data_IF_119075078655
#
_entry.id   IF_119075078655
#
_cell.length_a   1.000
_cell.length_b   1.000
_cell.length_c   1.000
_cell.angle_alpha   90.00
_cell.angle_beta   90.00
_cell.angle_gamma   90.00
#
_symmetry.space_group_name_H-M   'P 1'
#
loop_
_entity.id
_entity.type
_entity.pdbx_description
1 polymer ?
#
# COMPACT_ATOMS: atom_id res chain seq x y z
N UNK A 1 0.94 79.77 -7.55
CA UNK A 1 0.32 78.20 -7.50
C UNK A 1 1.62 77.24 -8.18
N UNK A 2 1.33 76.60 -6.98
CA UNK A 2 2.70 75.07 -6.93
C UNK A 2 1.86 73.94 -7.03
N UNK A 3 1.83 72.89 -8.17
CA UNK A 3 0.84 71.89 -7.88
C UNK A 3 1.81 70.86 -7.00
N UNK A 4 1.16 70.04 -5.90
CA UNK A 4 1.42 69.41 -5.40
C UNK A 4 0.57 68.06 -5.81
N UNK A 5 1.55 66.91 -6.20
CA UNK A 5 1.47 65.57 -6.62
C UNK A 5 1.33 64.77 -5.50
N UNK A 6 0.56 64.81 -5.31
CA UNK A 6 -0.28 63.22 -4.35
C UNK A 6 0.41 62.06 -4.53
N UNK A 7 1.30 61.98 -4.10
CA UNK A 7 1.79 59.96 -4.52
C UNK A 7 1.51 59.11 -3.99
N UNK A 8 0.13 58.47 -4.61
CA UNK A 8 -0.24 57.39 -3.56
C UNK A 8 0.25 56.10 -3.88
N UNK A 9 0.87 55.98 -2.50
CA UNK A 9 1.38 54.53 -2.92
C UNK A 9 0.20 53.37 -2.52
N UNK A 10 0.59 52.65 -3.86
CA UNK A 10 -0.72 50.90 -3.49
C UNK A 10 0.13 50.14 -2.51
N UNK A 11 -0.17 50.20 -1.71
CA UNK A 11 0.70 48.97 -0.78
C UNK A 11 0.01 47.59 -1.55
N UNK A 12 0.38 47.06 -2.24
CA UNK A 12 0.24 45.53 -2.91
C UNK A 12 0.23 44.60 -1.77
N UNK A 13 -0.79 44.31 -0.78
CA UNK A 13 -0.75 43.00 -0.03
C UNK A 13 -0.31 42.34 -0.71
N UNK A 14 1.09 41.31 -0.81
CA UNK A 14 1.65 40.18 -1.18
C UNK A 14 0.96 39.12 -0.15
N UNK A 15 -0.45 38.78 -0.62
CA UNK A 15 -0.30 37.56 0.04
C UNK A 15 0.73 36.58 -0.11
N UNK A 16 0.73 35.76 0.55
CA UNK A 16 1.78 34.65 0.80
C UNK A 16 1.06 33.57 0.13
N UNK A 17 1.48 33.47 -1.07
CA UNK A 17 0.64 32.19 -1.74
C UNK A 17 1.75 31.08 -0.99
N UNK A 18 0.72 30.33 -0.44
CA UNK A 18 0.54 29.21 0.25
C UNK A 18 1.06 27.92 -0.95
N UNK A 19 1.94 27.49 -1.28
CA UNK A 19 1.80 26.40 -2.09
C UNK A 19 1.38 25.46 -1.77
N UNK A 20 0.24 24.67 -2.01
CA UNK A 20 -0.98 23.44 -1.19
C UNK A 20 -0.65 22.24 -2.29
N UNK A 21 -0.08 21.20 -1.48
CA UNK A 21 0.16 20.21 -2.44
C UNK A 21 -0.79 19.21 -1.82
N UNK A 22 -1.48 18.44 -2.69
CA UNK A 22 -2.29 17.30 -2.34
C UNK A 22 -1.97 15.71 -2.88
N UNK A 23 -2.00 14.85 -2.07
CA UNK A 23 -1.42 13.47 -2.93
C UNK A 23 -2.52 12.54 -2.49
N UNK A 24 -3.34 11.85 -3.42
CA UNK A 24 -4.33 10.88 -3.28
C UNK A 24 -3.88 9.52 -3.92
N UNK A 25 -3.78 8.52 -2.85
CA UNK A 25 -4.06 7.14 -3.27
C UNK A 25 -4.86 6.18 -2.76
N UNK A 26 -5.68 5.59 -3.92
CA UNK A 26 -6.24 4.13 -3.58
C UNK A 26 -5.65 3.00 -3.54
N UNK A 27 -6.08 2.20 -2.99
CA UNK A 27 -5.19 0.99 -2.78
C UNK A 27 -6.22 0.04 -2.03
N UNK A 28 -5.68 -1.37 -2.13
CA UNK A 28 -6.79 -2.96 -2.28
C UNK A 28 -6.00 -3.61 -2.54
N UNK A 29 -6.12 -5.07 -1.68
CA UNK A 29 -5.64 -6.44 -2.10
C UNK A 29 -6.81 -7.57 -2.55
N UNK A 30 -6.61 -8.37 -2.61
CA UNK A 30 -7.16 -9.78 -2.73
C UNK A 30 -8.52 -9.43 -3.87
N UNK A 31 -8.12 -9.58 -5.16
CA UNK A 31 -8.66 -9.55 -6.17
C UNK A 31 -9.56 -10.76 -7.02
N UNK A 32 -10.73 -11.13 -6.36
CA UNK A 32 -11.10 -12.12 -7.54
C UNK A 32 -12.57 -11.66 -7.89
N UNK A 33 -12.57 -11.17 -9.12
CA UNK A 33 -13.67 -10.74 -9.42
C UNK A 33 -14.83 -11.61 -9.66
N UNK A 34 -14.56 -12.92 -9.41
CA UNK A 34 -15.76 -13.92 -9.73
C UNK A 34 -16.60 -13.55 -8.27
N UNK A 35 -16.13 -13.29 -7.28
CA UNK A 35 -17.41 -13.20 -5.64
C UNK A 35 -17.85 -11.99 -5.95
N UNK A 36 -17.35 -10.89 -6.25
CA UNK A 36 -17.97 -9.36 -5.73
C UNK A 36 -17.36 -8.38 -7.07
N UNK A 37 -18.11 -7.48 -7.48
CA UNK A 37 -17.67 -6.19 -8.42
C UNK A 37 -18.05 -4.61 -8.02
N UNK A 38 -19.07 -4.52 -6.63
CA UNK A 38 -19.88 -3.72 -6.11
C UNK A 38 -18.97 -2.66 -6.19
N UNK A 39 -17.75 -2.96 -5.47
CA UNK A 39 -16.72 -1.66 -5.24
C UNK A 39 -15.86 -0.82 -6.38
N UNK A 40 -15.74 -1.77 -7.48
CA UNK A 40 -15.10 -1.37 -8.90
C UNK A 40 -15.56 0.20 -9.55
N UNK A 41 -17.04 -0.01 -9.48
CA UNK A 41 -17.73 1.71 -9.69
C UNK A 41 -17.02 2.84 -8.78
N UNK A 42 -17.14 2.33 -7.83
CA UNK A 42 -16.81 3.50 -7.20
C UNK A 42 -15.27 3.58 -6.48
N UNK A 43 -14.64 2.61 -6.49
CA UNK A 43 -12.95 2.71 -6.87
C UNK A 43 -13.29 3.61 -8.05
N UNK A 44 -13.31 3.11 -9.52
CA UNK A 44 -13.37 4.04 -10.94
C UNK A 44 -13.65 5.70 -10.40
N UNK A 45 -14.54 6.09 -9.72
CA UNK A 45 -15.02 7.25 -9.23
C UNK A 45 -13.93 7.75 -8.52
N UNK A 46 -13.14 7.24 -7.55
CA UNK A 46 -12.23 7.74 -7.03
C UNK A 46 -10.83 7.96 -7.86
N UNK A 47 -10.62 7.16 -8.84
CA UNK A 47 -9.44 7.21 -9.54
C UNK A 47 -9.79 8.45 -10.77
N UNK A 48 -10.78 9.19 -11.10
CA UNK A 48 -10.99 10.51 -11.34
C UNK A 48 -9.71 11.37 -11.04
N UNK A 49 -9.69 11.13 -9.57
CA UNK A 49 -9.22 12.12 -8.74
C UNK A 49 -7.43 11.63 -7.86
N UNK A 50 -7.56 10.72 -8.14
CA UNK A 50 -6.16 9.69 -7.20
C UNK A 50 -5.40 9.59 -7.73
N UNK A 51 -4.35 10.41 -7.46
CA UNK A 51 -2.73 9.84 -8.79
C UNK A 51 -2.08 8.30 -8.54
N UNK A 52 -3.27 7.75 -7.82
CA UNK A 52 -2.29 6.14 -7.78
C UNK A 52 -3.14 5.15 -7.41
N UNK A 53 -3.31 4.20 -7.60
CA UNK A 53 -4.02 3.12 -7.57
C UNK A 53 -3.06 2.33 -6.62
N UNK A 54 -2.53 1.77 -5.56
CA UNK A 54 -2.14 0.25 -5.34
C UNK A 54 -2.57 -0.77 -5.00
N UNK A 55 -1.86 -1.99 -5.90
CA UNK A 55 -2.31 -2.97 -6.16
C UNK A 55 -1.57 -3.84 -4.66
N UNK A 56 -2.15 -3.94 -3.75
CA UNK A 56 -1.46 -4.48 -2.80
C UNK A 56 -0.86 -5.94 -2.65
N UNK A 57 -1.64 -6.81 -3.16
CA UNK A 57 -1.11 -8.45 -3.70
C UNK A 57 -2.29 -9.24 -3.53
N UNK A 58 -2.60 -9.92 -4.15
CA UNK A 58 -3.49 -11.09 -4.77
C UNK A 58 -4.23 -10.59 -5.80
N UNK A 59 -3.34 -9.83 -6.62
CA UNK A 59 -4.04 -9.29 -7.97
C UNK A 59 -4.64 -10.31 -8.90
N UNK A 60 -4.51 -11.44 -8.39
CA UNK A 60 -5.22 -12.35 -9.44
C UNK A 60 -5.29 -14.12 -8.36
N UNK A 61 -6.21 -14.95 -8.82
CA UNK A 61 -6.12 -15.97 -7.59
C UNK A 61 -5.49 -17.05 -8.91
N UNK A 62 -4.75 -17.54 -9.14
CA UNK A 62 -3.88 -18.82 -9.64
C UNK A 62 -4.55 -20.06 -8.90
N UNK A 63 -5.18 -20.78 -9.43
CA UNK A 63 -5.66 -21.95 -8.28
C UNK A 63 -5.07 -23.86 -9.31
N UNK A 64 -5.21 -24.59 -9.34
CA UNK A 64 -4.92 -25.46 -9.64
C UNK A 64 -3.87 -26.09 -10.49
N UNK A 65 -2.70 -25.49 -10.13
CA UNK A 65 -1.22 -25.66 -10.46
C UNK A 65 -0.89 -24.50 -11.48
N UNK A 66 -2.04 -23.81 -12.14
CA UNK A 66 -2.10 -22.21 -13.18
C UNK A 66 -0.73 -21.74 -12.98
N UNK A 67 0.07 -21.83 -11.70
CA UNK A 67 1.22 -20.71 -11.30
C UNK A 67 2.66 -21.87 -12.34
N UNK A 68 2.70 -22.96 -12.70
CA UNK A 68 3.03 -23.54 -13.53
C UNK A 68 3.43 -23.88 -14.81
N UNK A 69 2.40 -22.70 -15.63
CA UNK A 69 2.14 -22.66 -16.86
C UNK A 69 1.73 -21.65 -17.35
N UNK A 70 2.36 -20.79 -18.21
CA UNK A 70 2.90 -19.71 -18.71
C UNK A 70 1.55 -19.62 -19.19
N UNK A 71 0.99 -19.92 -20.41
CA UNK A 71 -0.53 -20.04 -21.01
C UNK A 71 -1.39 -19.61 -19.74
N UNK A 72 -1.52 -20.41 -18.38
CA UNK A 72 -2.68 -20.38 -17.40
C UNK A 72 -2.30 -19.36 -16.66
N UNK A 73 -1.34 -18.68 -16.50
CA UNK A 73 -0.96 -17.37 -16.17
C UNK A 73 -1.75 -16.05 -16.60
N UNK A 74 -0.75 -16.59 -18.12
CA UNK A 74 -1.66 -15.47 -19.26
C UNK A 74 -3.20 -15.57 -19.07
N UNK A 75 -3.70 -16.47 -19.45
CA UNK A 75 -5.42 -16.64 -19.89
C UNK A 75 -6.07 -16.34 -17.94
N UNK A 76 -5.46 -15.92 -16.85
CA UNK A 76 -6.11 -15.77 -15.48
C UNK A 76 -6.41 -14.23 -15.86
N UNK A 77 -5.08 -13.60 -16.14
CA UNK A 77 -4.86 -11.94 -16.43
C UNK A 77 -5.55 -11.62 -17.04
N UNK A 78 -5.70 -12.07 -18.22
CA UNK A 78 -6.42 -11.85 -19.49
C UNK A 78 -7.77 -11.64 -18.79
N UNK A 79 -8.37 -12.92 -18.38
CA UNK A 79 -9.85 -13.01 -17.51
C UNK A 79 -10.27 -12.33 -16.49
N UNK A 80 -9.22 -11.38 -15.47
CA UNK A 80 -9.34 -10.72 -15.01
C UNK A 80 -9.35 -9.13 -15.90
N UNK A 81 -8.19 -8.91 -16.49
CA UNK A 81 -7.87 -7.65 -16.32
C UNK A 81 -8.63 -6.85 -17.84
N UNK A 82 -9.06 -8.07 -18.69
CA UNK A 82 -9.83 -7.43 -19.78
C UNK A 82 -11.34 -7.40 -19.89
N UNK A 83 -11.84 -7.54 -18.72
CA UNK A 83 -13.27 -7.19 -18.40
C UNK A 83 -13.49 -5.47 -17.97
N UNK A 84 -14.47 -4.91 -19.05
CA UNK A 84 -14.73 -3.69 -19.15
C UNK A 84 -14.95 -2.93 -17.47
N UNK A 85 -14.99 -3.30 -16.16
CA UNK A 85 -14.95 -2.56 -15.56
C UNK A 85 -13.27 -2.78 -15.12
N UNK A 86 -12.24 -3.66 -15.28
CA UNK A 86 -11.09 -3.45 -14.99
C UNK A 86 -10.09 -2.47 -16.00
N UNK A 87 -10.75 -2.41 -17.13
CA UNK A 87 -10.30 -1.22 -18.03
C UNK A 87 -10.58 -0.52 -18.00
N UNK A 88 -11.84 0.10 -17.21
CA UNK A 88 -12.32 1.53 -16.93
C UNK A 88 -11.22 2.05 -15.61
N UNK A 89 -11.01 0.88 -14.61
CA UNK A 89 -10.11 1.39 -13.13
C UNK A 89 -8.22 1.36 -13.95
N UNK A 90 -7.98 0.39 -15.06
CA UNK A 90 -6.51 0.75 -15.41
C UNK A 90 -6.64 1.70 -16.31
N UNK A 91 -7.46 2.74 -17.01
CA UNK A 91 -7.41 4.03 -17.60
C UNK A 91 -7.01 5.04 -16.79
N UNK A 92 -7.37 4.87 -15.52
CA UNK A 92 -7.30 6.25 -14.60
C UNK A 92 -5.94 5.87 -13.84
N UNK A 93 -5.54 7.31 -13.38
CA UNK A 93 -4.08 7.27 -12.39
C UNK A 93 -3.08 6.63 -12.88
N UNK A 94 -2.29 6.49 -12.37
CA UNK A 94 -0.91 5.67 -11.66
C UNK A 94 -1.11 4.29 -11.55
N UNK A 95 -1.06 3.16 -11.67
CA UNK A 95 -0.99 2.16 -11.68
C UNK A 95 0.50 1.19 -10.73
N UNK A 96 0.46 1.36 -9.25
CA UNK A 96 1.78 0.49 -8.76
C UNK A 96 0.94 -0.71 -7.82
N UNK A 97 1.91 -1.80 -8.37
CA UNK A 97 1.94 -2.55 -7.98
C UNK A 97 2.76 -3.89 -6.63
N UNK A 98 2.38 -4.67 -5.75
CA UNK A 98 3.41 -5.58 -5.22
C UNK A 98 2.56 -6.57 -5.14
N UNK A 99 3.10 -8.06 -5.22
CA UNK A 99 2.60 -9.35 -5.23
C UNK A 99 2.27 -10.24 -4.06
N UNK A 100 1.57 -10.75 -4.04
CA UNK A 100 1.62 -11.57 -2.64
C UNK A 100 1.13 -13.40 -3.28
N UNK A 101 1.09 -14.35 -2.60
CA UNK A 101 0.66 -15.59 -2.16
C UNK A 101 0.00 -16.29 -3.76
N UNK A 102 -1.08 -15.41 -3.76
CA UNK A 102 -2.15 -16.39 -4.84
C UNK A 102 -0.90 -15.66 -6.27
N UNK A 103 -0.63 -14.15 -6.42
CA UNK A 103 0.17 -14.20 -7.49
C UNK A 103 1.33 -15.06 -8.01
N UNK A 104 1.69 -15.33 -7.09
CA UNK A 104 3.02 -16.27 -7.02
C UNK A 104 2.90 -17.71 -7.06
N UNK A 105 1.79 -18.49 -6.82
CA UNK A 105 1.66 -19.62 -6.71
C UNK A 105 0.20 -20.39 -5.60
N UNK A 106 0.43 -21.33 -4.85
CA UNK A 106 -0.28 -21.96 -3.89
C UNK A 106 -0.61 -20.83 -2.63
N UNK A 107 -1.64 -20.79 -2.04
CA UNK A 107 -2.23 -20.24 -0.86
C UNK A 107 -0.41 -20.37 0.09
N UNK A 108 -0.29 -19.40 1.03
CA UNK A 108 0.42 -19.03 2.23
C UNK A 108 2.48 -19.79 1.06
N UNK A 109 2.16 -19.57 -0.03
CA UNK A 109 3.69 -19.97 -0.76
C UNK A 109 4.61 -19.30 -0.14
N UNK A 110 5.87 -19.97 -0.23
CA UNK A 110 6.89 -19.42 0.40
C UNK A 110 8.55 -19.57 -1.22
N UNK A 111 9.85 -19.51 -0.19
CA UNK A 111 10.70 -19.71 -1.55
C UNK A 111 10.84 -20.70 -2.13
N UNK A 112 10.48 -21.70 -1.46
CA UNK A 112 9.89 -23.47 -1.60
C UNK A 112 9.15 -23.65 -2.74
N UNK A 113 8.47 -22.86 -3.16
CA UNK A 113 7.11 -23.35 -3.98
C UNK A 113 7.79 -22.89 -5.35
N UNK A 114 6.90 -23.80 -6.16
CA UNK A 114 7.40 -23.90 -7.70
C UNK A 114 6.88 -22.60 -7.93
N UNK A 115 7.31 -22.50 -9.22
CA UNK A 115 6.72 -21.64 -10.67
C UNK A 115 6.90 -20.44 -10.06
N UNK A 116 7.46 -19.88 -9.25
CA UNK A 116 7.87 -18.37 -8.44
C UNK A 116 8.76 -17.44 -9.84
N UNK A 117 10.20 -18.24 -10.30
CA UNK A 117 10.58 -17.39 -11.35
C UNK A 117 9.18 -17.30 -12.70
N UNK A 118 8.64 -17.96 -12.82
CA UNK A 118 7.64 -17.69 -14.49
C UNK A 118 6.32 -16.57 -13.72
N UNK A 119 6.01 -16.89 -12.46
CA UNK A 119 4.75 -15.66 -11.95
C UNK A 119 5.36 -14.52 -12.11
N UNK A 120 7.00 -14.27 -11.50
CA UNK A 120 7.64 -12.86 -10.81
C UNK A 120 7.65 -12.77 -12.53
N UNK A 121 8.04 -13.72 -13.53
CA UNK A 121 8.60 -12.96 -14.97
C UNK A 121 7.00 -12.13 -15.40
N UNK A 122 5.92 -12.58 -15.36
CA UNK A 122 4.55 -12.47 -15.83
C UNK A 122 4.23 -11.53 -15.39
N UNK A 123 4.40 -11.67 -13.49
CA UNK A 123 3.73 -10.15 -13.10
C UNK A 123 4.83 -9.30 -13.27
N UNK A 124 6.01 -9.02 -13.57
CA UNK A 124 6.76 -7.82 -14.19
C UNK A 124 6.32 -7.63 -15.58
N UNK A 125 6.29 -8.29 -16.29
CA UNK A 125 5.63 -8.11 -17.97
C UNK A 125 3.90 -7.71 -18.06
N UNK A 126 3.43 -7.74 -17.03
CA UNK A 126 2.00 -7.18 -16.88
C UNK A 126 2.03 -5.58 -16.03
N UNK A 127 2.44 -5.37 -14.95
CA UNK A 127 2.58 -4.41 -14.15
C UNK A 127 3.74 -3.13 -14.45
N UNK A 128 4.91 -4.01 -15.34
CA UNK A 128 5.52 -2.77 -15.52
C UNK A 128 6.22 -1.42 -14.77
N UNK A 129 6.60 -2.36 -13.72
CA UNK A 129 7.48 -1.44 -12.71
C UNK A 129 8.10 -0.22 -13.19
N UNK A 130 7.85 0.73 -13.11
CA UNK A 130 8.52 2.24 -13.09
C UNK A 130 10.01 2.24 -12.37
N UNK A 131 9.90 1.47 -12.03
CA UNK A 131 11.76 1.76 -10.82
C UNK A 131 12.91 0.77 -10.86
N UNK A 132 13.97 0.83 -10.35
CA UNK A 132 14.80 -0.15 -10.30
C UNK A 132 14.33 -1.25 -9.32
N UNK A 133 14.99 -2.89 -9.42
CA UNK A 133 14.66 -3.73 -8.59
C UNK A 133 16.28 -3.96 -8.15
N UNK A 134 16.54 -4.41 -6.99
CA UNK A 134 17.91 -4.50 -6.65
C UNK A 134 18.04 -5.94 -7.25
N UNK A 135 17.33 -7.08 -6.78
CA UNK A 135 16.85 -8.08 -7.54
C UNK A 135 16.12 -7.98 -8.17
N UNK A 136 16.63 -9.22 -9.49
CA UNK A 136 15.81 -9.13 -10.98
C UNK A 136 14.99 -10.39 -10.84
N UNK A 137 15.19 -10.96 -9.74
CA UNK A 137 14.03 -12.04 -9.51
C UNK A 137 12.54 -11.75 -8.32
N UNK A 138 12.83 -10.47 -7.66
CA UNK A 138 12.22 -9.94 -6.93
C UNK A 138 11.56 -9.16 -7.15
N UNK A 139 9.92 -8.52 -6.54
CA UNK A 139 9.41 -7.27 -6.76
C UNK A 139 9.57 -6.16 -5.56
N UNK A 140 10.87 -6.13 -5.46
CA UNK A 140 11.26 -4.77 -3.98
C UNK A 140 12.03 -3.46 -5.12
N UNK A 141 11.93 -2.23 -4.28
CA UNK A 141 12.38 -1.24 -4.76
C UNK A 141 11.45 0.08 -4.18
N UNK A 142 12.04 1.28 -4.86
CA UNK A 142 11.15 2.39 -4.32
C UNK A 142 11.24 3.28 -5.55
N UNK A 143 9.92 4.58 -5.14
CA UNK A 143 9.71 5.10 -5.52
C UNK A 143 9.53 6.56 -5.65
N UNK A 144 10.52 7.57 -6.19
CA UNK A 144 9.95 8.79 -5.53
C UNK A 144 8.76 9.16 -6.28
N UNK A 145 8.39 10.21 -5.77
CA UNK A 145 6.92 11.25 -5.90
C UNK A 145 6.73 12.91 -5.87
N UNK A 146 5.78 13.69 -6.52
CA UNK A 146 5.65 15.00 -6.07
C UNK A 146 6.93 15.78 -5.54
N UNK A 147 7.80 15.81 -6.41
CA UNK A 147 9.32 16.54 -6.40
C UNK A 147 9.95 15.54 -5.12
N UNK A 148 10.03 14.76 -4.46
CA UNK A 148 10.52 14.02 -3.26
C UNK A 148 9.55 14.48 -1.91
N UNK A 149 8.43 14.96 -1.67
CA UNK A 149 7.79 14.94 -1.14
C UNK A 149 7.05 13.50 -0.39
N UNK A 150 6.87 12.82 -1.45
CA UNK A 150 6.38 11.36 -1.39
C UNK A 150 7.82 9.84 -1.72
N UNK A 151 8.05 8.91 -1.00
CA UNK A 151 8.17 8.19 -1.29
C UNK A 151 7.74 6.36 -1.74
N UNK A 152 8.07 5.79 -1.97
CA UNK A 152 6.72 4.19 -2.03
C UNK A 152 8.35 3.12 -1.76
N UNK A 153 8.10 2.53 -1.30
CA UNK A 153 9.14 1.07 -0.65
C UNK A 153 8.04 -0.03 -1.43
N UNK A 154 8.32 -0.44 -2.00
CA UNK A 154 7.50 -1.64 -2.48
C UNK A 154 8.63 -2.94 -1.70
N UNK A 155 7.62 -3.98 -0.87
CA UNK A 155 8.13 -4.95 -0.56
C UNK A 155 7.75 -6.23 -0.95
N UNK A 156 8.41 -7.30 -1.37
CA UNK A 156 8.38 -8.83 -1.31
C UNK A 156 8.28 -9.76 -0.54
N UNK A 157 7.43 -9.88 -0.05
CA UNK A 157 6.96 -11.22 1.34
C UNK A 157 6.77 -12.71 0.62
N UNK A 158 7.52 -12.70 -0.35
CA UNK A 158 7.20 -14.24 -1.16
C UNK A 158 8.48 -14.92 -1.58
N UNK A 159 9.20 -14.05 -2.28
CA UNK A 159 10.51 -14.36 -3.28
C UNK A 159 11.21 -15.30 -1.53
N UNK A 160 11.53 -14.32 -0.70
CA UNK A 160 12.88 -14.59 0.34
C UNK A 160 12.24 -15.58 1.15
N UNK A 161 10.46 -16.37 2.02
CA UNK A 161 10.17 -16.37 2.76
C UNK A 161 10.41 -17.77 2.97
N UNK A 162 10.82 -17.89 4.33
CA UNK A 162 11.08 -19.24 4.74
C UNK A 162 9.88 -19.33 5.93
N UNK A 163 9.15 -20.36 5.77
CA UNK A 163 7.90 -20.31 7.09
C UNK A 163 8.23 -20.31 8.56
N UNK A 164 7.30 -19.53 9.33
CA UNK A 164 7.76 -19.07 10.49
C UNK A 164 8.24 -20.23 11.32
N UNK A 165 7.80 -21.96 11.15
CA UNK A 165 7.93 -23.09 12.04
C UNK A 165 9.23 -23.47 11.40
N UNK A 166 10.28 -23.03 10.17
CA UNK A 166 11.62 -23.89 9.52
C UNK A 166 12.61 -23.17 10.12
N UNK A 167 13.79 -23.62 10.20
CA UNK A 167 15.41 -23.35 10.42
C UNK A 167 15.28 -22.19 9.31
N UNK A 168 15.79 -20.80 10.16
CA UNK A 168 16.28 -19.77 9.17
C UNK A 168 15.13 -19.10 9.18
N UNK A 169 13.68 -19.32 9.46
CA UNK A 169 12.39 -18.55 9.05
C UNK A 169 12.57 -16.81 8.74
N UNK A 170 12.34 -16.76 8.08
CA UNK A 170 12.18 -15.13 7.11
C UNK A 170 10.89 -14.94 6.60
N UNK A 171 10.74 -13.26 6.65
CA UNK A 171 9.60 -13.16 6.17
C UNK A 171 9.72 -12.18 4.47
N UNK A 172 11.09 -11.23 4.76
CA UNK A 172 11.45 -10.53 3.99
C UNK A 172 12.94 -10.76 3.18
N UNK A 173 13.79 -11.53 3.89
CA UNK A 173 15.03 -11.92 3.89
C UNK A 173 16.17 -11.31 4.17
N UNK A 174 17.57 -11.52 4.58
CA UNK A 174 18.51 -10.44 5.19
C UNK A 174 18.60 -9.78 3.92
N UNK A 175 19.22 -10.02 2.72
CA UNK A 175 19.02 -8.85 1.24
C UNK A 175 18.40 -8.26 1.28
N UNK A 176 16.86 -8.01 1.13
CA UNK A 176 16.15 -6.91 1.63
C UNK A 176 16.05 -6.10 2.64
N UNK A 177 16.06 -7.08 3.71
CA UNK A 177 16.15 -6.04 4.48
C UNK A 177 16.69 -5.32 4.76
N UNK A 178 18.45 -5.44 4.28
CA UNK A 178 19.49 -4.26 4.52
C UNK A 178 19.27 -3.44 3.06
N UNK A 179 18.78 -3.64 2.00
CA UNK A 179 18.12 -2.76 1.00
C UNK A 179 17.40 -1.95 1.74
N UNK A 180 16.36 -2.13 2.57
CA UNK A 180 15.31 -1.14 3.45
C UNK A 180 15.60 -0.60 4.13
N UNK A 181 16.83 -0.89 5.28
CA UNK A 181 17.39 -0.16 5.78
C UNK A 181 18.09 1.11 5.18
N UNK A 182 18.93 0.75 3.80
CA UNK A 182 19.99 1.81 3.23
C UNK A 182 18.58 2.78 2.42
N UNK A 183 17.84 2.28 1.78
CA UNK A 183 16.99 2.86 1.08
C UNK A 183 16.23 3.68 1.66
N UNK A 184 15.36 3.17 3.04
CA UNK A 184 14.73 3.91 4.15
C UNK A 184 15.34 5.43 4.93
N UNK A 185 16.57 4.83 5.11
CA UNK A 185 17.29 6.34 5.66
C UNK A 185 17.94 6.94 5.08
N UNK A 186 18.03 6.66 3.64
CA UNK A 186 18.86 7.53 3.05
C UNK A 186 18.03 8.32 2.49
N UNK A 187 16.42 8.17 2.18
CA UNK A 187 15.59 8.93 1.51
C UNK A 187 15.27 10.31 2.80
N UNK A 188 14.83 11.31 1.90
CA UNK A 188 14.42 12.36 2.65
C UNK A 188 12.97 13.06 2.26
N UNK A 189 12.56 12.18 2.36
CA UNK A 189 11.03 12.34 1.94
C UNK A 189 10.24 12.54 3.28
N UNK A 190 8.77 13.46 3.20
CA UNK A 190 8.40 13.90 3.97
C UNK A 190 7.46 12.30 4.18
N UNK A 191 6.87 11.81 3.73
CA UNK A 191 5.66 11.16 4.07
C UNK A 191 6.53 9.72 3.18
N UNK A 192 6.63 8.92 4.18
CA UNK A 192 7.35 7.37 3.33
C UNK A 192 5.82 6.29 3.27
N UNK A 193 6.20 5.92 2.34
CA UNK A 193 4.61 4.69 1.95
C UNK A 193 5.57 3.59 2.01
N UNK A 194 5.01 2.41 2.93
CA UNK A 194 5.79 1.42 2.49
C UNK A 194 4.41 0.26 2.17
N UNK A 195 4.93 -0.40 1.28
CA UNK A 195 3.69 -1.83 0.53
C UNK A 195 3.86 -3.01 1.31
N UNK A 196 3.31 -4.01 1.86
CA UNK A 196 3.45 -5.10 2.02
C UNK A 196 1.98 -6.16 1.91
N UNK A 197 2.42 -7.12 1.21
CA UNK A 197 1.08 -8.42 1.33
C UNK A 197 0.67 -8.21 2.57
N UNK A 198 1.45 -8.94 3.42
CA UNK A 198 0.85 -9.62 4.82
C UNK A 198 0.47 -8.46 5.65
N UNK A 199 -0.18 -8.19 6.38
CA UNK A 199 -1.05 -7.29 7.69
C UNK A 199 0.43 -7.29 8.38
N UNK A 200 0.74 -5.34 8.99
CA UNK A 200 2.17 -5.24 9.45
C UNK A 200 1.30 -4.89 10.96
N UNK A 201 0.86 -3.89 11.64
CA UNK A 201 0.72 -3.98 13.05
C UNK A 201 0.02 -4.58 13.60
N UNK A 202 -0.92 -5.70 13.08
CA UNK A 202 -1.84 -5.98 13.76
C UNK A 202 -0.85 -7.46 15.01
N UNK A 203 -1.41 -6.52 16.30
CA UNK A 203 -0.67 -8.01 17.31
C UNK A 203 -0.83 -8.84 17.66
N UNK A 204 -2.05 -9.28 16.44
CA UNK A 204 -2.33 -11.36 17.13
C UNK A 204 -1.56 -11.86 16.15
N UNK A 205 -0.89 -12.55 16.88
CA UNK A 205 -0.03 -13.56 15.86
C UNK A 205 -0.83 -14.87 15.48
N UNK A 206 -1.59 -14.43 14.93
CA UNK A 206 -2.74 -15.58 14.18
C UNK A 206 -3.07 -15.32 12.88
N UNK A 207 -3.14 -16.50 11.74
CA UNK A 207 -2.61 -16.69 10.41
C UNK A 207 -1.81 -16.19 10.20
N UNK A 208 -1.58 -15.77 8.72
CA UNK A 208 -0.44 -15.00 8.37
C UNK A 208 -0.26 -13.83 8.29
N UNK A 209 0.51 -12.94 9.13
CA UNK A 209 0.73 -11.30 9.02
C UNK A 209 2.62 -11.67 9.55
N UNK A 210 2.82 -10.16 9.45
CA UNK A 210 3.66 -9.54 9.38
C UNK A 210 4.68 -9.92 11.42
N UNK A 211 3.51 -10.08 12.12
CA UNK A 211 3.60 -10.06 13.41
C UNK A 211 4.31 -11.69 14.26
N UNK A 212 3.75 -12.59 13.12
CA UNK A 212 4.27 -13.96 13.60
C UNK A 212 5.75 -13.96 13.40
N UNK A 213 5.95 -13.39 12.58
CA UNK A 213 7.72 -12.86 12.32
C UNK A 213 8.02 -11.92 13.61
N UNK A 214 8.24 -11.68 14.31
CA UNK A 214 8.52 -11.12 15.63
C UNK A 214 9.79 -10.16 15.65
N UNK A 215 10.84 -10.86 15.44
CA UNK A 215 12.28 -10.00 14.65
C UNK A 215 12.37 -9.12 13.50
N UNK A 216 11.88 -9.23 12.55
CA UNK A 216 11.43 -8.42 11.18
C UNK A 216 10.66 -7.52 11.81
N UNK A 217 9.76 -8.00 12.29
CA UNK A 217 8.73 -6.64 12.90
C UNK A 217 9.26 -6.00 13.29
N UNK A 218 10.18 -6.26 14.36
CA UNK A 218 10.58 -5.19 15.42
C UNK A 218 11.75 -4.25 14.47
N UNK A 219 12.41 -4.79 13.83
CA UNK A 219 13.16 -4.92 12.93
C UNK A 219 13.03 -3.28 12.06
N UNK A 220 11.61 -3.74 11.69
CA UNK A 220 10.92 -2.88 11.04
C UNK A 220 10.68 -1.41 11.50
N UNK A 221 8.92 -1.75 12.39
CA UNK A 221 9.09 -0.87 13.51
C UNK A 221 10.47 0.27 14.13
N UNK A 222 11.50 -0.40 14.32
CA UNK A 222 12.44 0.39 14.59
C UNK A 222 13.10 1.30 13.63
N UNK A 223 13.25 0.67 12.27
CA UNK A 223 13.43 1.49 11.39
C UNK A 223 12.97 2.80 10.82
N UNK A 224 11.61 2.45 11.10
CA UNK A 224 10.40 3.61 10.95
C UNK A 224 10.20 4.48 11.61
N UNK A 225 10.70 3.88 12.78
CA UNK A 225 10.64 4.90 14.29
C UNK A 225 12.05 6.01 14.30
N UNK A 226 12.66 5.33 14.07
CA UNK A 226 14.43 6.41 13.92
C UNK A 226 14.78 6.76 12.36
N UNK A 227 14.38 6.86 11.48
CA UNK A 227 14.37 7.33 10.43
C UNK A 227 13.17 8.91 10.23
N UNK A 228 13.86 9.74 9.35
CA UNK A 228 13.01 10.87 9.11
C UNK A 228 11.90 10.40 8.28
N UNK A 229 10.80 11.41 8.01
CA UNK A 229 9.55 11.26 7.41
C UNK A 229 8.35 10.58 8.34
N UNK A 230 7.56 10.85 7.75
CA UNK A 230 6.06 10.27 8.44
C UNK A 230 6.00 8.96 7.95
N UNK A 231 5.82 7.80 8.38
CA UNK A 231 6.20 5.90 8.28
C UNK A 231 4.32 5.76 7.50
N UNK A 232 4.09 5.78 6.90
CA UNK A 232 2.15 4.90 6.33
C UNK A 232 2.56 3.23 5.80
N UNK A 233 2.07 2.52 6.41
CA UNK A 233 2.33 1.50 5.89
C UNK A 233 0.48 1.04 5.24
N UNK A 234 0.76 0.32 4.07
CA UNK A 234 -0.46 0.15 3.38
C UNK A 234 -0.24 -1.69 3.10
N UNK A 235 -1.25 -2.17 3.34
CA UNK A 235 -1.46 -3.66 3.66
C UNK A 235 -2.74 -4.61 3.05
N UNK A 236 -2.57 -5.84 2.79
CA UNK A 236 -3.18 -6.32 2.48
C UNK A 236 -3.79 -7.92 2.97
N UNK A 237 -4.02 -9.30 2.17
CA UNK A 237 -4.12 -10.42 2.48
C UNK A 237 -5.09 -11.25 3.48
N UNK A 238 -5.14 -10.01 4.41
CA UNK A 238 -6.21 -10.96 5.23
C UNK A 238 -7.78 -10.97 5.16
N UNK A 239 -8.36 -10.75 3.96
CA UNK A 239 -9.80 -10.67 3.52
C UNK A 239 -10.35 -9.76 4.42
N UNK A 240 -10.05 -9.04 4.99
CA UNK A 240 -11.12 -7.97 5.65
C UNK A 240 -9.64 -6.90 6.03
N UNK A 241 -10.07 -5.45 6.05
CA UNK A 241 -9.90 -4.10 6.87
C UNK A 241 -9.81 -3.53 7.75
N UNK A 242 -8.50 -2.76 8.49
CA UNK A 242 -8.76 -2.71 9.41
C UNK A 242 -7.83 -1.46 9.50
N UNK A 243 -7.86 -0.02 10.56
CA UNK A 243 -6.82 0.77 10.49
C UNK A 243 -6.27 0.56 11.78
N UNK A 244 -4.80 0.70 12.01
CA UNK A 244 -4.07 0.74 12.91
C UNK A 244 -3.36 1.72 13.27
N UNK A 245 -2.87 1.89 14.48
CA UNK A 245 -1.63 3.55 14.36
C UNK A 245 -0.89 2.61 15.96
N UNK A 246 -0.06 2.61 15.86
CA UNK A 246 1.24 2.71 16.83
C UNK A 246 2.06 4.04 16.98
N UNK A 247 1.99 4.28 18.30
CA UNK A 247 2.86 5.86 18.90
C UNK A 247 3.90 4.85 19.67
N UNK A 248 5.24 5.14 18.63
CA UNK A 248 6.77 4.53 19.06
C UNK A 248 7.27 5.11 20.63
N UNK A 249 7.92 4.68 21.02
CA UNK A 249 8.70 5.62 22.30
C UNK A 249 9.22 6.69 22.18
N UNK A 250 9.71 7.13 20.88
CA UNK A 250 10.14 8.01 20.79
C UNK A 250 9.01 9.27 20.50
N UNK A 251 7.93 8.67 20.59
CA UNK A 251 6.37 9.60 20.33
C UNK A 251 6.27 9.87 18.63
N UNK A 252 6.67 9.28 17.72
CA UNK A 252 6.57 9.04 16.41
C UNK A 252 5.74 7.84 16.16
N UNK A 253 4.74 8.90 15.53
CA UNK A 253 4.11 7.89 14.65
C UNK A 253 3.87 6.64 13.66
N UNK A 254 3.43 5.53 13.54
CA UNK A 254 3.04 4.89 12.23
C UNK A 254 1.62 4.62 12.16
N UNK A 255 1.05 4.88 10.87
CA UNK A 255 0.22 4.07 10.12
C UNK A 255 -0.02 2.90 9.62
N UNK A 256 -0.85 2.37 10.12
CA UNK A 256 -1.11 0.89 9.02
C UNK A 256 -2.86 1.12 8.45
N UNK A 257 -2.63 0.33 7.08
CA UNK A 257 -3.90 0.63 7.09
C UNK A 257 -4.19 -1.18 5.78
N UNK A 258 -5.16 -1.72 6.48
CA UNK A 258 -5.20 -2.75 5.57
C UNK A 258 -6.53 -2.91 4.76
N UNK A 259 -6.19 -3.24 3.55
CA UNK A 259 -7.81 -2.67 2.45
C UNK A 259 -7.48 -4.35 1.96
N UNK A 260 -8.36 -5.33 2.24
CA UNK A 260 -8.32 -6.62 1.52
C UNK A 260 -10.18 -7.30 2.25
N UNK A 261 -10.84 -7.61 1.41
CA UNK A 261 -10.50 -7.83 0.08
C UNK A 261 -11.21 -6.45 -0.87
N UNK A 262 -10.54 -6.22 -2.15
CA UNK A 262 -11.41 -5.62 -3.37
C UNK A 262 -12.28 -6.27 -3.65
N UNK A 263 -12.59 -7.54 -4.19
CA UNK A 263 -13.59 -8.40 -4.76
C UNK A 263 -13.48 -9.70 -4.59
N UNK A 264 -12.54 -10.31 -3.92
CA UNK A 264 -12.47 -11.68 -3.09
C UNK A 264 -13.59 -11.50 -1.91
N UNK A 265 -14.35 -12.91 -1.54
CA UNK A 265 -14.73 -12.81 -0.29
C UNK A 265 -14.24 -12.31 0.71
N UNK A 266 -14.71 -11.71 1.59
CA UNK A 266 -14.53 -10.93 3.23
C UNK A 266 -14.73 -12.44 3.77
N UNK A 267 -13.74 -11.95 4.97
CA UNK A 267 -13.55 -12.84 6.33
C UNK A 267 -13.10 -12.06 7.47
N UNK A 268 -14.29 -11.69 7.92
CA UNK A 268 -14.51 -11.00 9.14
C UNK A 268 -13.79 -11.45 10.60
N UNK A 269 -12.78 -11.29 10.87
CA UNK A 269 -11.60 -11.66 12.07
C UNK A 269 -12.04 -11.06 13.52
N UNK A 270 -12.63 -10.28 13.74
CA UNK A 270 -13.60 -9.26 14.74
C UNK A 270 -13.04 -9.63 16.07
N UNK A 271 -12.94 -10.92 16.18
CA UNK A 271 -11.79 -11.58 17.64
C UNK A 271 -10.69 -11.60 17.35
N UNK A 272 -9.90 -10.99 16.29
CA UNK A 272 -8.35 -11.01 16.94
C UNK A 272 -8.16 -9.66 17.11
N UNK A 273 -7.52 -9.91 18.36
CA UNK A 273 -7.08 -8.72 19.10
C UNK A 273 -5.97 -8.00 18.38
N UNK A 274 -5.90 -7.08 17.82
CA UNK A 274 -5.23 -5.70 17.64
C UNK A 274 -4.95 -4.89 18.47
N UNK A 275 -3.89 -4.60 19.21
CA UNK A 275 -4.03 -3.55 20.56
C UNK A 275 -3.77 -2.31 19.70
N UNK A 276 -3.52 -2.41 18.13
CA UNK A 276 -3.30 -0.93 17.79
C UNK A 276 -4.13 -0.42 16.49
N UNK A 277 -5.40 -1.32 16.66
CA UNK A 277 -6.85 -0.99 15.87
C UNK A 277 -7.36 0.39 16.39
N UNK A 278 -7.94 1.47 15.29
CA UNK A 278 -8.11 2.20 15.62
C UNK A 278 -9.55 2.45 16.21
N UNK A 279 -10.23 1.39 15.77
CA UNK A 279 -11.88 1.20 15.55
C UNK A 279 -12.15 -0.26 16.36
N UNK A 280 -13.23 -0.41 16.51
CA UNK A 280 -13.64 -1.59 17.16
C UNK A 280 -13.36 -3.23 16.40
N UNK A 281 -14.09 -2.81 15.24
CA UNK A 281 -13.90 -4.62 14.52
C UNK A 281 -13.82 -4.39 12.95
N UNK A 282 -13.11 -5.33 12.79
CA UNK A 282 -12.47 -5.54 11.01
C UNK A 282 -13.88 -5.41 10.24
N UNK A 283 -13.83 -4.93 8.87
CA UNK A 283 -14.84 -4.87 7.78
C UNK A 283 -15.23 -6.19 7.54
N UNK A 284 -16.65 -5.98 7.19
CA UNK A 284 -16.91 -7.60 6.86
C UNK A 284 -17.52 -7.53 5.18
N UNK A 285 -17.28 -6.39 4.57
CA UNK A 285 -17.57 -6.34 3.30
C UNK A 285 -16.49 -5.84 2.46
N UNK A 286 -16.34 -6.20 0.92
CA UNK A 286 -15.77 -5.97 0.28
C UNK A 286 -15.24 -4.17 -0.17
N UNK A 287 -13.91 -3.51 0.07
CA UNK A 287 -13.77 -2.16 0.12
C UNK A 287 -12.33 -1.88 -0.45
N UNK A 288 -12.19 -0.61 -0.67
CA UNK A 288 -10.95 -0.54 -1.04
C UNK A 288 -10.22 0.85 0.06
N UNK A 289 -9.49 1.31 -0.22
CA UNK A 289 -8.77 2.28 0.79
C UNK A 289 -8.11 3.42 0.14
N UNK A 290 -8.48 4.64 0.90
CA UNK A 290 -8.16 6.32 0.20
C UNK A 290 -7.29 6.63 1.33
N UNK A 291 -6.22 6.67 0.70
CA UNK A 291 -5.09 7.69 1.63
C UNK A 291 -4.90 9.47 0.90
N UNK A 292 -5.08 10.37 2.28
CA UNK A 292 -5.47 11.74 1.23
C UNK A 292 -4.06 12.56 2.46
N UNK A 293 -3.35 13.12 1.19
CA UNK A 293 -2.09 13.91 2.42
C UNK A 293 -2.11 15.01 1.63
N UNK A 294 -2.17 16.02 2.52
CA UNK A 294 -1.92 17.57 2.45
C UNK A 294 -0.40 17.80 2.62
N UNK A 295 -0.19 18.95 1.76
CA UNK A 295 1.10 19.88 2.54
C UNK A 295 1.33 21.06 1.81
N UNK A 296 1.58 21.61 3.08
CA UNK A 296 1.65 23.38 2.76
C UNK A 296 3.10 23.50 2.80
N UNK A 297 3.37 24.25 1.91
CA UNK A 297 4.59 24.80 1.63
C UNK A 297 5.68 23.75 1.71
N UNK A 298 5.34 22.59 1.25
CA UNK A 298 6.04 21.48 1.28
C UNK A 298 5.97 20.07 3.18
N UNK A 299 5.56 21.16 3.59
CA UNK A 299 4.79 20.26 5.26
C UNK A 299 3.54 19.80 5.17
N UNK A 300 3.73 18.58 5.32
CA UNK A 300 2.74 17.51 5.45
C UNK A 300 1.91 18.11 6.73
N UNK A 301 0.71 18.47 6.51
CA UNK A 301 -0.95 19.30 7.10
C UNK A 301 -1.19 18.17 7.80
N UNK A 302 -2.08 17.10 7.04
CA UNK A 302 -3.02 15.95 7.18
C UNK A 302 -2.58 14.82 6.47
N UNK A 303 -3.00 13.88 7.47
CA UNK A 303 -3.46 12.42 6.75
C UNK A 303 -4.91 11.91 7.15
N UNK A 304 -5.55 12.00 5.70
CA UNK A 304 -6.64 10.63 6.05
C UNK A 304 -6.29 9.62 5.27
N UNK A 305 -6.79 8.42 6.44
CA UNK A 305 -6.65 7.02 5.32
C UNK A 305 -8.36 6.56 5.51
N UNK A 306 -9.46 6.05 4.73
CA UNK A 306 -11.17 5.41 4.80
C UNK A 306 -10.11 4.53 3.78
N UNK A 307 -11.27 3.28 4.74
CA UNK A 307 -11.86 2.33 3.95
C UNK A 307 -13.17 2.14 3.81
N UNK A 308 -13.47 2.36 1.77
CA UNK A 308 -14.52 2.63 1.28
C UNK A 308 -15.47 0.96 0.89
N UNK A 309 -16.80 1.39 0.91
CA UNK A 309 -17.36 -0.27 0.74
C UNK A 309 -18.16 -0.21 -0.70
N UNK A 310 -18.70 -1.25 -1.32
CA UNK A 310 -19.50 -1.21 -2.37
C UNK A 310 -20.70 -0.65 -2.60
N UNK A 311 -21.10 0.45 -1.38
CA UNK A 311 -22.32 1.31 -1.41
C UNK A 311 -21.83 2.54 -1.47
N UNK A 312 -20.27 2.93 -1.23
CA UNK A 312 -19.73 4.28 -1.55
C UNK A 312 -19.92 4.66 0.25
N UNK A 313 -20.05 3.89 1.00
CA UNK A 313 -19.74 4.31 2.52
C UNK A 313 -18.54 3.64 2.83
N UNK A 314 -18.35 5.17 4.20
CA UNK A 314 -17.01 4.83 4.82
C UNK A 314 -16.89 4.06 6.00
N UNK A 315 -16.45 2.69 5.99
CA UNK A 315 -16.79 1.67 7.12
C UNK A 315 -15.44 2.33 7.95
N UNK A 316 -14.44 2.53 8.36
CA UNK A 316 -13.53 3.14 9.30
C UNK A 316 -13.12 4.53 8.40
N UNK A 317 -12.44 5.62 9.30
CA UNK A 317 -11.54 6.09 8.85
C UNK A 317 -10.62 6.70 10.14
N UNK A 318 -9.71 7.40 9.57
CA UNK A 318 -8.31 8.21 10.59
C UNK A 318 -8.14 9.24 9.61
N UNK A 319 -8.14 10.36 10.22
CA UNK A 319 -7.93 11.76 9.86
C UNK A 319 -7.20 12.53 11.48
N UNK A 320 -5.68 13.30 11.14
CA UNK A 320 -5.05 13.48 11.83
C UNK A 320 -4.18 14.82 11.21
N UNK A 321 -4.52 15.72 12.15
CA UNK A 321 -3.34 17.05 11.76
C UNK A 321 -1.88 17.12 12.56
N UNK A 322 -1.23 16.91 11.54
CA UNK A 322 0.20 17.29 11.90
C UNK A 322 0.77 18.42 12.55
N UNK A 323 1.82 18.53 13.03
CA UNK A 323 2.33 20.21 13.36
C UNK A 323 3.46 20.52 12.97
#
# INVERSE_FOLDING_TARGET
MKPQYLLLLFLLNQSCDTNETSVTVAFGSCNDPEYNLSVLPHLSNALDTADYMIWLGDNVYLKNDEWKHRDSIEAKYSAVFEREEFQEVLAKSEHLAIWDDHDAGPNDCSSLSEGLDLTMDYFKYFWKPSYSMPNPKSYYGSKTSHDGLVEFFFLDNRTFKIPVDSAGATLYGAEQLAWLDTAYTSSSAKIKIVLMGGQFLNSAQTFENVSIYPEERQRIIDLLSNSSGIPVVLTGDRHHGEISKLITDNGKSIYDATASPLTAKSFPHHEENNVYRTHTNTTETNHFGLLRLNFQNDVPKTIEIQLIDGQNEVLFSLRETLL
#
